data_IF_341584042858
#
_entry.id   IF_341584042858
#
_cell.length_a   1.000
_cell.length_b   1.000
_cell.length_c   1.000
_cell.angle_alpha   90.00
_cell.angle_beta   90.00
_cell.angle_gamma   90.00
#
_symmetry.space_group_name_H-M   'P 1'
#
loop_
_entity.id
_entity.type
_entity.pdbx_description
1 polymer ?
#
# COMPACT_ATOMS: atom_id res chain seq x y z
N UNK A 1 -0.30 -17.39 7.64
CA UNK A 1 -1.18 -15.98 8.33
C UNK A 1 -1.05 -14.85 7.15
N UNK A 2 0.24 -14.29 7.94
CA UNK A 2 0.81 -13.22 7.14
C UNK A 2 1.40 -13.30 5.61
N UNK A 3 1.96 -14.97 5.53
CA UNK A 3 2.92 -15.41 4.22
C UNK A 3 1.75 -16.38 3.50
N UNK A 4 0.98 -16.25 4.16
CA UNK A 4 -0.59 -17.43 3.57
C UNK A 4 -0.53 -17.80 2.10
N UNK A 5 -0.52 -19.13 0.89
CA UNK A 5 -0.55 -19.31 -0.14
C UNK A 5 -2.34 -18.34 -0.18
N UNK A 6 -2.98 -18.61 0.57
CA UNK A 6 -4.76 -18.01 0.87
C UNK A 6 -4.38 -16.42 0.72
N UNK A 7 -5.02 -15.46 -0.29
CA UNK A 7 -4.98 -13.87 0.47
C UNK A 7 -6.34 -13.54 1.15
N UNK A 8 -7.14 -14.40 0.91
CA UNK A 8 -8.39 -14.15 2.04
C UNK A 8 -8.02 -14.46 3.53
N UNK A 9 -7.57 -15.32 3.53
CA UNK A 9 -6.66 -15.59 4.94
C UNK A 9 -5.88 -14.64 5.00
N UNK A 10 -5.28 -14.03 4.44
CA UNK A 10 -4.10 -12.65 4.74
C UNK A 10 -4.77 -11.47 5.01
N UNK A 11 -6.19 -11.25 3.73
CA UNK A 11 -6.99 -9.77 4.63
C UNK A 11 -7.71 -10.08 5.54
N UNK A 12 -8.34 -11.46 6.19
CA UNK A 12 -9.25 -11.16 7.20
C UNK A 12 -7.89 -11.19 8.53
N UNK A 13 -6.53 -12.03 8.29
CA UNK A 13 -5.52 -11.98 9.28
C UNK A 13 -5.28 -10.28 9.68
N UNK A 14 -4.63 -9.58 8.69
CA UNK A 14 -4.50 -7.75 8.40
C UNK A 14 -5.37 -7.84 9.32
N UNK A 15 -6.68 -7.85 9.05
CA UNK A 15 -7.77 -7.04 9.56
C UNK A 15 -7.91 -7.25 10.55
N UNK A 16 -8.03 -8.30 11.46
CA UNK A 16 -8.32 -8.50 12.45
C UNK A 16 -6.79 -7.91 13.89
N UNK A 17 -5.50 -8.08 13.21
CA UNK A 17 -4.00 -7.41 13.97
C UNK A 17 -4.38 -5.88 13.68
N UNK A 18 -5.32 -5.03 12.78
CA UNK A 18 -5.60 -3.59 12.66
C UNK A 18 -6.21 -3.26 13.72
N UNK A 19 -7.76 -3.63 13.55
CA UNK A 19 -8.20 -3.80 14.49
C UNK A 19 -8.09 -4.13 16.36
N UNK A 20 -7.19 -4.99 16.41
CA UNK A 20 -6.55 -5.61 18.04
C UNK A 20 -5.43 -4.22 18.08
N UNK A 21 -4.55 -3.88 17.22
CA UNK A 21 -3.38 -3.03 17.76
C UNK A 21 -3.90 -1.53 17.04
N UNK A 22 -5.14 -1.38 16.76
CA UNK A 22 -5.87 0.21 16.63
C UNK A 22 -5.13 0.97 17.81
N UNK A 23 -5.18 0.68 18.76
CA UNK A 23 -4.88 1.85 19.82
C UNK A 23 -3.25 1.97 19.98
N UNK A 24 -2.49 1.16 19.62
CA UNK A 24 -1.21 1.56 19.32
C UNK A 24 -0.60 2.10 17.88
N UNK A 25 -1.70 2.42 17.40
CA UNK A 25 -1.44 3.02 15.67
C UNK A 25 -1.73 2.06 14.45
N UNK A 26 -2.19 0.72 14.94
CA UNK A 26 -2.25 -0.36 14.14
C UNK A 26 -1.16 -1.61 13.80
N UNK A 27 -1.16 -2.20 12.53
CA UNK A 27 0.00 -2.65 11.85
C UNK A 27 0.90 -1.91 11.52
N UNK A 28 2.53 -2.35 11.94
CA UNK A 28 3.82 -1.52 11.36
C UNK A 28 4.37 -3.07 10.65
N UNK A 29 4.50 -2.69 9.09
CA UNK A 29 5.11 -3.85 8.07
C UNK A 29 6.34 -3.12 8.08
N UNK A 30 7.46 -3.79 7.53
CA UNK A 30 8.64 -4.07 7.34
C UNK A 30 8.31 -4.14 5.85
N UNK A 31 9.80 -3.54 5.10
CA UNK A 31 9.98 -3.59 3.39
C UNK A 31 9.51 -5.40 2.54
N UNK A 32 9.94 -5.83 3.77
CA UNK A 32 10.07 -7.64 2.98
C UNK A 32 8.20 -7.78 3.15
N UNK A 33 7.54 -7.50 4.18
CA UNK A 33 6.27 -7.81 3.68
C UNK A 33 4.86 -6.66 3.00
N UNK A 34 6.00 -4.99 3.46
CA UNK A 34 5.45 -4.56 2.14
C UNK A 34 5.65 -5.00 0.33
N UNK A 35 6.79 -5.24 -0.15
CA UNK A 35 6.92 -5.78 -1.19
C UNK A 35 6.12 -7.35 -1.67
N UNK A 36 6.04 -8.31 -0.81
CA UNK A 36 5.09 -8.79 -0.67
C UNK A 36 3.68 -8.94 -0.61
N UNK A 37 3.48 -8.06 0.32
CA UNK A 37 1.89 -7.97 -0.38
C UNK A 37 1.74 -6.79 -2.15
N UNK A 38 2.19 -6.00 -2.61
CA UNK A 38 2.57 -5.88 -3.60
C UNK A 38 2.52 -6.41 -4.22
N UNK A 39 3.37 -7.49 -4.25
CA UNK A 39 3.38 -8.25 -5.62
C UNK A 39 2.07 -9.38 -5.39
N UNK A 40 1.24 -9.35 -4.60
CA UNK A 40 -0.03 -10.16 -4.74
C UNK A 40 -1.12 -9.23 -4.57
N UNK A 41 -0.62 -8.12 -4.87
CA UNK A 41 -1.83 -6.90 -4.58
C UNK A 41 -3.22 -7.37 -5.36
N UNK A 42 -3.15 -7.90 -6.84
CA UNK A 42 -4.38 -8.22 -7.53
C UNK A 42 -4.84 -9.83 -7.26
N UNK A 43 -4.19 -10.26 -6.18
CA UNK A 43 -4.65 -11.85 -5.95
C UNK A 43 -6.14 -11.25 -4.92
N UNK A 44 -5.89 -10.18 -4.18
CA UNK A 44 -6.97 -9.50 -3.46
C UNK A 44 -8.52 -8.82 -3.82
N UNK A 45 -9.40 -10.12 -3.24
CA UNK A 45 -11.03 -9.57 -3.51
C UNK A 45 -10.99 -7.93 -2.50
N UNK A 46 -12.12 -7.11 -3.71
CA UNK A 46 -12.15 -5.91 -3.05
C UNK A 46 -12.38 -5.43 -1.68
N UNK A 47 -12.80 -6.34 -0.93
CA UNK A 47 -12.93 -6.10 0.69
C UNK A 47 -11.49 -6.22 1.32
N UNK A 48 -10.70 -7.15 1.06
CA UNK A 48 -8.94 -7.73 1.33
C UNK A 48 -8.20 -6.62 0.64
N UNK A 49 -8.15 -6.23 -0.65
CA UNK A 49 -7.52 -5.16 -1.16
C UNK A 49 -7.84 -3.75 -0.53
N UNK A 50 -8.67 -3.47 -0.23
CA UNK A 50 -8.95 -2.32 0.78
C UNK A 50 -8.13 -2.37 2.09
N UNK A 51 -8.46 -3.75 2.59
CA UNK A 51 -7.64 -3.85 4.09
C UNK A 51 -6.05 -4.14 3.89
N UNK A 52 -5.80 -4.19 2.61
CA UNK A 52 -3.80 -4.15 2.15
C UNK A 52 -3.55 -2.92 2.17
N UNK A 53 -4.66 -1.81 1.66
CA UNK A 53 -4.37 -0.70 1.55
C UNK A 53 -3.83 0.29 2.18
N UNK A 54 -4.88 -0.22 3.21
CA UNK A 54 -5.00 0.74 4.83
C UNK A 54 -3.32 0.26 5.16
N UNK A 55 -3.42 -0.78 5.44
CA UNK A 55 -1.65 -1.02 5.80
C UNK A 55 -0.39 -0.47 4.94
N UNK A 56 -0.94 -0.65 3.50
CA UNK A 56 0.67 -0.23 2.94
C UNK A 56 0.71 1.28 2.99
N UNK A 57 -0.53 2.21 3.36
CA UNK A 57 0.07 3.77 3.51
C UNK A 57 0.34 4.10 4.45
N UNK A 58 0.90 2.73 5.54
CA UNK A 58 1.79 3.36 6.83
C UNK A 58 3.48 3.37 6.84
N UNK A 59 3.52 2.51 5.56
CA UNK A 59 5.01 2.64 4.96
C UNK A 59 5.13 3.47 3.74
N UNK A 60 5.64 4.43 3.12
CA UNK A 60 6.17 5.25 2.02
C UNK A 60 7.36 4.64 1.38
N UNK A 61 7.21 3.51 0.00
CA UNK A 61 8.40 3.78 -0.82
C UNK A 61 9.34 4.23 -0.72
N UNK A 62 10.61 3.62 -0.54
CA UNK A 62 12.02 4.00 -0.15
C UNK A 62 12.59 4.38 -1.64
N UNK A 63 12.43 4.01 -2.65
CA UNK A 63 12.83 4.44 -4.14
C UNK A 63 11.65 4.69 -4.90
N UNK A 64 12.10 4.81 -5.91
CA UNK A 64 11.34 5.30 -7.65
C UNK A 64 10.84 3.55 -7.86
N UNK A 65 11.85 2.46 -7.73
CA UNK A 65 11.49 1.04 -8.47
C UNK A 65 10.64 0.35 -7.13
N UNK A 66 10.12 0.55 -5.70
CA UNK A 66 9.34 0.35 -5.22
C UNK A 66 7.72 1.08 -5.35
N UNK A 67 7.98 2.28 -5.84
CA UNK A 67 6.58 3.07 -5.68
C UNK A 67 6.42 2.73 -7.27
N UNK A 68 6.85 2.77 -8.47
CA UNK A 68 6.70 2.35 -9.94
C UNK A 68 5.69 0.92 -9.74
N UNK A 69 6.83 -0.52 -9.26
CA UNK A 69 6.53 -1.32 -8.82
C UNK A 69 4.71 -1.39 -7.95
N UNK A 70 4.70 -0.69 -6.83
CA UNK A 70 3.26 -0.26 -6.47
C UNK A 70 2.24 0.33 -7.80
N UNK A 71 2.49 1.34 -8.42
CA UNK A 71 1.81 1.38 -9.17
C UNK A 71 1.20 1.10 -10.11
N UNK A 72 2.00 -0.02 -11.23
CA UNK A 72 1.57 -1.00 -12.10
C UNK A 72 0.63 -1.97 -11.35
N UNK A 73 0.90 -2.34 -10.11
CA UNK A 73 0.04 -3.20 -9.40
C UNK A 73 -1.13 -2.96 -9.11
N UNK A 74 -1.23 -1.77 -9.16
CA UNK A 74 -2.67 -1.41 -8.73
C UNK A 74 -3.17 -0.40 -9.94
N UNK A 75 -2.56 -0.23 -11.29
CA UNK A 75 -3.20 0.13 -12.31
C UNK A 75 -4.81 -0.69 -12.63
N UNK A 76 -4.69 -2.04 -12.73
CA UNK A 76 -5.97 -2.51 -13.12
C UNK A 76 -7.42 -2.43 -12.34
N UNK A 77 -6.88 -1.82 -10.63
CA UNK A 77 -8.07 -1.56 -10.01
C UNK A 77 -8.46 0.01 -10.00
N UNK A 78 -7.40 0.71 -10.87
CA UNK A 78 -8.04 2.33 -10.80
C UNK A 78 -8.82 2.38 -12.16
N UNK A 79 -9.56 0.81 -12.73
CA UNK A 79 -10.28 0.66 -14.10
C UNK A 79 -11.74 0.56 -13.13
N UNK A 80 -11.40 0.11 -11.91
CA UNK A 80 -12.17 -1.04 -11.07
C UNK A 80 -13.75 -0.62 -11.59
N UNK A 81 -14.99 -1.53 -11.72
CA UNK A 81 -16.42 -0.99 -11.62
C UNK A 81 -16.61 -0.30 -10.36
N UNK A 82 -16.10 -0.93 -9.30
CA UNK A 82 -16.66 -0.52 -8.01
C UNK A 82 -15.77 0.38 -7.39
N UNK A 83 -16.63 1.75 -7.25
CA UNK A 83 -16.14 3.30 -7.36
C UNK A 83 -15.53 3.30 -5.44
N UNK A 84 -16.00 2.09 -4.95
CA UNK A 84 -15.08 2.33 -3.63
C UNK A 84 -13.25 1.69 -3.74
N UNK A 85 -13.54 0.53 -4.47
CA UNK A 85 -12.20 0.35 -4.88
C UNK A 85 -11.25 1.16 -5.80
N UNK A 86 -12.00 1.46 -6.90
CA UNK A 86 -11.35 2.91 -7.61
C UNK A 86 -10.48 3.99 -6.44
N UNK A 87 -11.33 4.56 -5.68
CA UNK A 87 -11.12 5.81 -4.94
C UNK A 87 -9.96 5.43 -4.04
N UNK A 88 -10.12 4.04 -3.74
CA UNK A 88 -9.12 3.67 -2.55
C UNK A 88 -7.60 3.65 -3.29
N UNK A 89 -8.10 2.96 -4.38
CA UNK A 89 -6.60 2.73 -5.68
C UNK A 89 -6.04 4.26 -5.73
N UNK A 90 -6.63 5.25 -6.16
CA UNK A 90 -6.33 6.38 -6.29
C UNK A 90 -5.93 7.06 -5.34
N UNK A 91 -6.52 6.98 -4.20
CA UNK A 91 -5.88 7.83 -2.83
C UNK A 91 -4.93 7.21 -2.74
N UNK A 92 -4.67 5.87 -2.53
CA UNK A 92 -2.98 5.57 -1.97
C UNK A 92 -2.16 6.21 -3.41
N UNK A 93 -2.58 5.81 -4.84
CA UNK A 93 -1.13 6.16 -5.73
C UNK A 93 -1.29 7.76 -5.31
N UNK A 94 -2.19 8.39 -4.69
CA UNK A 94 -1.56 9.99 -5.13
C UNK A 94 -0.93 10.28 -3.69
N UNK A 95 -1.49 9.63 -2.60
CA UNK A 95 -0.51 9.41 -1.66
C UNK A 95 0.66 9.23 -1.52
N UNK A 96 1.67 7.93 -2.36
CA UNK A 96 2.96 7.60 -3.07
C UNK A 96 3.52 9.00 -3.68
N UNK A 97 2.64 9.50 -4.85
CA UNK A 97 3.35 10.29 -5.71
C UNK A 97 3.24 11.79 -5.29
N UNK A 98 2.33 12.20 -4.01
CA UNK A 98 2.57 13.18 -3.16
C UNK A 98 3.76 13.18 -2.46
N UNK A 99 4.14 12.14 -1.76
CA UNK A 99 5.49 11.64 -1.13
C UNK A 99 6.77 12.26 -1.86
N UNK A 100 6.64 11.47 -3.32
CA UNK A 100 7.82 11.38 -4.15
C UNK A 100 8.03 13.43 -4.18
N UNK A 101 7.34 13.70 -4.81
CA UNK A 101 7.20 15.12 -4.84
C UNK A 101 7.64 16.49 -4.20
N UNK A 102 7.42 15.70 -2.76
CA UNK A 102 8.00 16.29 -1.26
C UNK A 102 9.49 15.61 -0.97
N UNK A 103 10.06 14.34 -1.36
CA UNK A 103 11.23 13.80 -1.67
C UNK A 103 12.46 14.63 -2.41
N UNK A 104 11.95 14.77 -3.68
CA UNK A 104 12.51 15.81 -4.89
C UNK A 104 12.70 17.03 -4.20
N UNK A 105 12.01 17.57 -3.75
CA UNK A 105 12.22 19.22 -3.55
C UNK A 105 12.85 18.97 -2.25
N UNK A 106 13.36 18.15 -1.43
CA UNK A 106 13.81 17.77 -0.10
C UNK A 106 15.49 17.71 -0.57
N UNK A 107 15.52 16.49 -1.66
CA UNK A 107 16.89 16.44 -2.30
C UNK A 107 17.42 17.50 -3.62
N UNK A 108 17.08 18.59 -4.40
CA UNK A 108 17.31 19.69 -4.45
C UNK A 108 17.46 20.57 -3.50
N UNK A 109 17.15 20.71 -2.60
CA UNK A 109 17.60 21.54 -1.91
C UNK A 109 18.66 21.61 -1.01
N UNK A 110 19.00 20.06 -0.97
CA UNK A 110 20.71 19.63 -0.37
C UNK A 110 21.30 20.05 -0.92
N UNK A 111 21.38 19.44 -2.49
CA UNK A 111 22.06 19.98 -3.79
C UNK A 111 22.76 21.39 -3.76
N UNK A 112 21.90 22.33 -3.84
CA UNK A 112 22.36 24.05 -3.51
C UNK A 112 22.34 24.47 -2.18
N UNK A 113 22.10 23.72 -0.94
CA UNK A 113 23.63 23.97 0.44
C UNK A 113 24.31 23.85 0.41
#
# INVERSE_FOLDING_TARGET
MIKDPEPQVIGSSLYALEEILQSEGGVIINRRIFLYLISRISDFQDWNFAVVCIVLKKRVPESEEELLYFLNAVDERLLHSNPAIFVTAADIALCYANHLEKKFSVDILKQIS
#
